data_IF_058475915530
#
_entry.id   IF_058475915530
#
_cell.length_a   1.000
_cell.length_b   1.000
_cell.length_c   1.000
_cell.angle_alpha   90.00
_cell.angle_beta   90.00
_cell.angle_gamma   90.00
#
_symmetry.space_group_name_H-M   'P 1'
#
loop_
_entity.id
_entity.type
_entity.pdbx_description
1 polymer ?
#
# COMPACT_ATOMS: atom_id res chain seq x y z
N UNK A 1 10.89 -22.59 4.94
CA UNK A 1 12.35 -23.73 5.80
C UNK A 1 13.32 -22.66 5.89
N UNK A 2 13.59 -21.75 5.03
CA UNK A 2 15.03 -20.74 5.07
C UNK A 2 15.30 -19.67 6.74
N UNK A 3 13.97 -19.39 5.90
CA UNK A 3 13.52 -18.06 7.74
C UNK A 3 13.80 -18.85 9.28
N UNK A 4 13.09 -20.25 8.84
CA UNK A 4 12.60 -20.64 10.24
C UNK A 4 14.46 -21.22 10.62
N UNK A 5 15.38 -21.82 10.01
CA UNK A 5 16.53 -22.03 10.02
C UNK A 5 17.24 -21.14 10.66
N UNK A 6 16.91 -19.71 9.94
CA UNK A 6 17.73 -18.44 10.07
C UNK A 6 17.40 -18.08 11.31
N UNK A 7 16.32 -18.09 11.59
CA UNK A 7 15.58 -17.37 12.89
C UNK A 7 16.82 -18.01 14.18
N UNK A 8 16.91 -19.14 14.64
CA UNK A 8 17.89 -19.44 15.43
C UNK A 8 19.36 -18.79 15.35
N UNK A 9 19.66 -17.87 14.40
CA UNK A 9 20.67 -17.22 14.11
C UNK A 9 21.31 -16.07 14.94
N UNK A 10 22.26 -15.97 15.94
CA UNK A 10 22.64 -14.78 16.71
C UNK A 10 23.04 -13.77 15.59
N UNK A 11 23.10 -13.60 14.44
CA UNK A 11 23.53 -12.58 13.37
C UNK A 11 22.55 -12.44 12.62
N UNK A 12 22.07 -11.21 12.62
CA UNK A 12 20.72 -10.89 11.71
C UNK A 12 21.12 -10.68 10.28
N UNK A 13 22.39 -9.72 10.02
CA UNK A 13 22.83 -9.94 8.65
C UNK A 13 22.98 -11.04 7.77
N UNK A 14 23.28 -12.19 8.47
CA UNK A 14 23.48 -13.57 7.98
C UNK A 14 22.09 -13.62 7.11
N UNK A 15 20.97 -13.40 8.26
CA UNK A 15 19.68 -13.95 7.63
C UNK A 15 19.36 -13.57 6.08
N UNK A 16 19.59 -12.24 6.33
CA UNK A 16 19.36 -11.67 4.90
C UNK A 16 19.72 -12.35 3.67
N UNK A 17 20.75 -12.40 3.61
CA UNK A 17 21.71 -13.05 2.50
C UNK A 17 21.22 -14.28 2.27
N UNK A 18 20.83 -15.04 3.48
CA UNK A 18 20.03 -16.41 3.13
C UNK A 18 19.02 -16.99 2.69
N UNK A 19 17.76 -15.81 3.12
CA UNK A 19 16.56 -15.85 2.44
C UNK A 19 16.36 -14.79 1.46
N UNK A 20 17.23 -14.05 0.97
CA UNK A 20 17.44 -13.49 -0.24
C UNK A 20 17.28 -14.38 -1.03
N UNK A 21 18.12 -15.19 -1.17
CA UNK A 21 18.76 -16.29 -1.90
C UNK A 21 17.46 -17.04 -2.41
N UNK A 22 16.20 -17.26 -1.47
CA UNK A 22 15.33 -18.08 -1.62
C UNK A 22 14.23 -17.51 -1.88
N UNK A 23 14.09 -16.29 -1.75
CA UNK A 23 12.81 -15.17 -2.34
C UNK A 23 13.05 -14.88 -3.67
N UNK A 24 13.99 -14.99 -4.31
CA UNK A 24 15.30 -14.28 -5.44
C UNK A 24 14.67 -15.12 -6.34
N UNK A 25 14.14 -14.36 -7.65
CA UNK A 25 13.46 -13.52 -8.01
C UNK A 25 12.26 -13.14 -7.78
N UNK A 26 11.52 -13.29 -6.92
CA UNK A 26 10.36 -13.62 -6.81
C UNK A 26 10.22 -12.13 -6.12
N UNK A 27 10.80 -11.61 -4.81
CA UNK A 27 11.15 -10.39 -4.37
C UNK A 27 12.67 -9.72 -4.35
N UNK A 28 12.68 -8.81 -4.53
CA UNK A 28 14.15 -7.69 -5.27
C UNK A 28 14.83 -7.32 -3.95
N UNK A 29 14.14 -7.31 -3.12
CA UNK A 29 14.66 -6.67 -1.43
C UNK A 29 14.33 -7.27 -0.05
N UNK A 30 15.09 -7.38 0.58
CA UNK A 30 14.91 -8.28 1.93
C UNK A 30 15.56 -7.41 2.70
N UNK A 31 14.81 -7.36 3.81
CA UNK A 31 15.15 -6.18 5.20
C UNK A 31 14.36 -6.97 6.41
N UNK A 32 15.53 -6.95 7.26
CA UNK A 32 15.18 -6.99 8.89
C UNK A 32 14.35 -6.07 9.50
N UNK A 33 12.82 -6.25 10.17
CA UNK A 33 11.92 -5.70 10.21
C UNK A 33 12.54 -5.57 11.79
N UNK A 34 12.56 -6.46 12.31
CA UNK A 34 12.79 -7.14 14.18
C UNK A 34 13.76 -8.14 14.30
N UNK A 35 14.75 -8.01 15.27
CA UNK A 35 15.46 -8.96 15.17
C UNK A 35 16.05 -9.12 17.09
N UNK A 36 15.01 -9.63 17.96
CA UNK A 36 15.19 -9.74 19.40
C UNK A 36 15.03 -10.95 19.49
N UNK A 37 15.04 -11.63 20.81
CA UNK A 37 14.86 -13.14 21.53
C UNK A 37 13.59 -13.42 21.67
N UNK A 38 12.76 -12.17 21.69
CA UNK A 38 10.89 -12.06 22.06
C UNK A 38 10.53 -12.33 20.38
N UNK A 39 10.84 -11.93 19.38
CA UNK A 39 10.68 -11.28 17.96
C UNK A 39 11.51 -11.36 16.64
N UNK A 40 11.47 -12.11 16.13
CA UNK A 40 12.03 -12.02 14.64
C UNK A 40 11.34 -12.15 13.60
N UNK A 41 11.31 -10.96 12.87
CA UNK A 41 10.87 -10.67 11.75
C UNK A 41 11.78 -9.84 10.42
N UNK A 42 11.35 -11.20 9.47
CA UNK A 42 12.12 -10.16 7.92
C UNK A 42 10.74 -10.10 7.03
N UNK A 43 11.20 -9.09 5.97
CA UNK A 43 10.05 -8.48 5.47
C UNK A 43 11.01 -8.72 4.06
N UNK A 44 10.07 -8.76 2.68
CA UNK A 44 10.69 -8.68 1.45
C UNK A 44 9.62 -8.02 0.48
N UNK A 45 10.32 -7.30 -0.56
CA UNK A 45 9.45 -6.40 -0.80
C UNK A 45 8.89 -6.69 -2.38
N UNK A 46 8.38 -6.91 -3.46
CA UNK A 46 8.14 -7.39 -4.44
C UNK A 46 7.37 -6.22 -5.43
N UNK A 47 7.81 -5.38 -6.64
CA UNK A 47 6.86 -5.08 -7.52
C UNK A 47 6.63 -5.86 -8.55
N UNK A 48 5.15 -6.15 -9.57
CA UNK A 48 5.08 -6.83 -10.28
C UNK A 48 4.14 -6.10 -10.97
N UNK A 49 4.11 -6.19 -12.23
CA UNK A 49 2.91 -6.13 -13.50
C UNK A 49 2.13 -7.24 -13.82
N UNK A 50 0.66 -6.57 -13.25
CA UNK A 50 -0.40 -7.69 -13.36
C UNK A 50 -1.58 -7.39 -14.73
N UNK A 51 -1.41 -8.93 -15.47
CA UNK A 51 -2.16 -8.54 -16.56
C UNK A 51 -3.92 -8.37 -16.52
N UNK A 52 -4.52 -8.92 -15.26
CA UNK A 52 -5.79 -8.39 -14.43
C UNK A 52 -5.93 -8.87 -13.02
N UNK A 53 -6.05 -7.24 -12.23
CA UNK A 53 -6.34 -7.30 -11.14
C UNK A 53 -7.92 -7.22 -10.64
N UNK A 54 -8.06 -8.42 -10.24
CA UNK A 54 -9.61 -8.29 -9.97
C UNK A 54 -9.52 -7.50 -8.59
N UNK A 55 -10.97 -6.52 -8.95
CA UNK A 55 -11.31 -5.52 -7.75
C UNK A 55 -12.63 -6.04 -7.05
N UNK A 56 -12.76 -5.59 -6.11
CA UNK A 56 -14.14 -6.46 -5.30
C UNK A 56 -14.10 -5.27 -4.43
N UNK A 57 -15.49 -5.36 -4.10
CA UNK A 57 -16.59 -4.35 -2.98
C UNK A 57 -15.32 -4.97 -1.92
N UNK A 58 -15.59 -3.61 -0.79
CA UNK A 58 -15.15 -4.27 0.85
C UNK A 58 -15.68 -4.98 1.44
N UNK A 59 -17.72 -4.88 0.91
CA UNK A 59 -18.70 -5.20 1.81
C UNK A 59 -19.11 -6.59 1.65
N UNK A 60 -19.29 -6.57 0.07
CA UNK A 60 -19.48 -7.86 -0.79
C UNK A 60 -18.55 -8.56 -0.88
N UNK A 61 -18.91 -10.01 0.16
CA UNK A 61 -18.47 -11.58 -0.10
C UNK A 61 -18.36 -11.45 -1.47
N UNK A 62 -17.31 -11.56 -2.62
CA UNK A 62 -17.06 -12.00 -3.36
C UNK A 62 -17.74 -11.93 -4.88
N UNK A 63 -18.16 -10.27 -5.01
CA UNK A 63 -18.44 -9.20 -6.01
C UNK A 63 -17.72 -8.97 -6.24
N UNK A 64 -17.41 -9.53 -7.84
CA UNK A 64 -15.67 -8.72 -8.44
C UNK A 64 -17.00 -7.36 -8.96
N UNK A 65 -16.22 -6.32 -8.60
CA UNK A 65 -16.80 -5.13 -9.31
C UNK A 65 -16.02 -4.74 -10.64
N UNK A 66 -14.51 -5.01 -11.13
CA UNK A 66 -14.16 -5.17 -12.23
C UNK A 66 -12.48 -5.69 -12.28
N UNK A 67 -12.30 -5.52 -13.60
CA UNK A 67 -10.82 -5.98 -13.28
C UNK A 67 -10.36 -4.53 -14.31
N UNK A 68 -9.04 -4.71 -14.17
CA UNK A 68 -7.69 -3.95 -14.64
C UNK A 68 -6.24 -4.36 -14.58
N UNK A 69 -5.89 -4.06 -16.19
CA UNK A 69 -3.69 -3.77 -15.40
C UNK A 69 -3.30 -2.93 -14.45
N UNK A 70 -3.08 -3.19 -13.63
CA UNK A 70 -1.92 -3.06 -12.84
C UNK A 70 -0.54 -3.33 -12.45
N UNK A 71 0.01 -2.58 -11.77
CA UNK A 71 1.48 -2.57 -11.04
C UNK A 71 1.23 -2.82 -9.51
N UNK A 72 1.33 -3.96 -8.80
CA UNK A 72 1.07 -4.20 -7.38
C UNK A 72 2.57 -3.96 -6.54
N UNK A 73 2.47 -3.25 -5.72
CA UNK A 73 3.61 -3.88 -4.72
C UNK A 73 2.84 -4.57 -3.68
N UNK A 74 4.18 -5.73 -3.03
CA UNK A 74 3.91 -6.81 -2.47
C UNK A 74 4.69 -7.04 -1.20
N UNK A 75 4.27 -7.66 -0.56
CA UNK A 75 5.14 -7.95 1.18
C UNK A 75 4.94 -9.51 1.69
N UNK A 76 5.75 -9.36 1.50
CA UNK A 76 6.30 -11.53 2.33
C UNK A 76 7.12 -11.05 3.39
N UNK A 77 6.22 -11.07 4.36
CA UNK A 77 6.49 -10.84 5.85
C UNK A 77 6.93 -12.45 6.43
N UNK A 78 7.86 -12.62 7.33
CA UNK A 78 8.25 -13.97 7.97
C UNK A 78 8.46 -13.62 9.35
N UNK A 79 7.94 -13.88 10.00
CA UNK A 79 7.60 -14.11 11.72
C UNK A 79 7.69 -15.39 12.52
N UNK A 80 8.91 -14.64 13.02
CA UNK A 80 9.04 -15.69 14.04
C UNK A 80 8.87 -15.22 15.72
N UNK A 81 7.88 -16.04 16.46
CA UNK A 81 7.30 -15.60 18.24
C UNK A 81 7.38 -16.10 18.55
N UNK A 82 7.81 -16.79 19.97
CA UNK A 82 7.67 -18.09 20.75
C UNK A 82 7.85 -19.46 20.52
N UNK A 83 8.66 -19.14 19.21
CA UNK A 83 9.26 -20.46 18.61
C UNK A 83 8.31 -20.88 17.87
N UNK A 84 7.01 -20.68 17.35
CA UNK A 84 5.94 -20.64 16.07
C UNK A 84 6.26 -19.52 14.78
N UNK A 85 6.27 -19.87 13.52
CA UNK A 85 6.71 -19.36 12.29
C UNK A 85 5.03 -19.32 11.42
N UNK A 86 5.21 -18.08 10.89
CA UNK A 86 4.33 -17.07 10.22
C UNK A 86 4.97 -17.17 8.52
N UNK A 87 4.78 -17.31 7.60
CA UNK A 87 5.03 -16.72 6.27
C UNK A 87 3.44 -16.17 5.94
N UNK A 88 3.47 -14.57 5.81
CA UNK A 88 2.19 -14.01 4.72
C UNK A 88 2.41 -12.97 3.76
N UNK A 89 1.87 -13.40 2.69
CA UNK A 89 2.09 -12.08 1.33
C UNK A 89 1.06 -11.32 1.42
N UNK A 90 1.13 -9.82 1.50
CA UNK A 90 0.07 -9.25 1.30
C UNK A 90 0.71 -8.00 -0.05
N UNK A 91 -0.49 -7.99 -0.47
CA UNK A 91 -0.52 -6.73 -1.27
C UNK A 91 -0.73 -5.52 -0.75
N UNK A 92 -0.08 -4.51 -0.64
CA UNK A 92 -0.61 -3.53 -0.14
C UNK A 92 -0.59 -1.92 -0.79
N UNK A 93 -0.41 -2.13 -1.98
CA UNK A 93 -1.06 -0.71 -2.80
C UNK A 93 -0.91 -1.73 -4.11
N UNK A 94 -1.66 -0.77 -4.76
CA UNK A 94 -1.97 -0.83 -6.37
C UNK A 94 -1.35 0.47 -7.60
N UNK A 95 -1.21 0.41 -8.59
CA UNK A 95 -1.40 1.43 -9.41
C UNK A 95 -2.15 1.45 -10.74
N UNK A 96 -3.57 1.17 -11.27
CA UNK A 96 -3.79 0.98 -12.32
C UNK A 96 -2.94 1.59 -13.59
N UNK A 97 -3.41 1.10 -15.00
CA UNK A 97 -2.90 1.65 -16.04
C UNK A 97 -3.05 2.64 -16.56
N UNK A 98 -4.56 2.90 -16.16
CA UNK A 98 -5.50 4.21 -16.31
C UNK A 98 -4.31 5.11 -15.64
N UNK A 99 -3.80 5.19 -14.53
CA UNK A 99 -3.07 6.02 -13.88
C UNK A 99 -1.72 6.07 -14.40
N UNK A 100 -0.91 5.08 -14.26
CA UNK A 100 0.30 5.34 -15.09
C UNK A 100 0.22 6.01 -16.55
N UNK A 101 -1.25 5.73 -17.13
CA UNK A 101 -1.28 6.57 -18.59
C UNK A 101 -1.22 8.10 -18.65
N UNK A 102 -1.99 8.61 -17.36
CA UNK A 102 -2.62 10.27 -17.17
C UNK A 102 -1.08 10.54 -16.83
N UNK A 103 -0.44 10.05 -15.60
CA UNK A 103 0.75 10.55 -15.54
C UNK A 103 1.86 11.07 -16.70
N UNK A 104 1.80 10.48 -17.55
CA UNK A 104 2.32 10.48 -19.02
C UNK A 104 2.17 11.13 -19.76
N UNK A 105 0.32 11.05 -19.96
CA UNK A 105 -0.29 11.93 -21.26
C UNK A 105 -0.30 13.90 -20.44
N UNK A 106 0.17 13.35 -19.40
CA UNK A 106 0.14 15.41 -18.45
C UNK A 106 1.29 15.64 -18.24
N UNK A 107 2.70 14.68 -18.75
CA UNK A 107 4.01 15.50 -18.04
C UNK A 107 4.21 15.37 -16.87
N UNK A 108 3.42 14.51 -15.84
CA UNK A 108 3.42 14.68 -14.60
C UNK A 108 5.14 13.55 -14.43
N UNK A 109 5.12 12.34 -15.10
CA UNK A 109 6.14 11.86 -15.44
C UNK A 109 6.53 11.41 -17.05
N UNK A 110 7.82 11.06 -17.18
CA UNK A 110 8.74 10.55 -18.56
C UNK A 110 8.78 8.56 -18.93
N UNK A 111 8.80 8.32 -19.73
CA UNK A 111 9.24 7.07 -20.12
C UNK A 111 10.60 6.44 -19.33
N UNK A 112 11.63 7.89 -19.27
CA UNK A 112 12.56 7.38 -18.39
C UNK A 112 12.75 7.12 -17.07
N UNK A 113 11.52 7.97 -16.24
CA UNK A 113 11.23 8.32 -15.14
C UNK A 113 10.05 7.28 -14.43
N UNK A 114 9.27 7.07 -15.68
CA UNK A 114 8.21 6.52 -15.09
C UNK A 114 7.90 4.87 -14.16
N UNK A 115 9.38 4.32 -13.67
CA UNK A 115 9.55 3.25 -13.57
C UNK A 115 9.55 3.45 -11.88
N UNK A 116 10.78 4.63 -11.67
CA UNK A 116 10.79 4.88 -10.25
C UNK A 116 9.82 5.75 -9.66
N UNK A 117 9.41 6.47 -10.50
CA UNK A 117 7.72 7.47 -10.21
C UNK A 117 6.79 6.19 -9.30
N UNK A 118 6.87 5.24 -10.33
CA UNK A 118 5.25 4.28 -10.09
C UNK A 118 6.07 3.26 -8.33
N UNK A 119 7.30 3.06 -8.34
CA UNK A 119 7.73 2.92 -7.16
C UNK A 119 7.84 3.55 -5.75
N UNK A 120 7.77 4.93 -6.04
CA UNK A 120 7.65 5.98 -5.20
C UNK A 120 6.35 5.96 -4.55
N UNK A 121 5.30 6.20 -5.76
CA UNK A 121 3.65 6.26 -5.79
C UNK A 121 3.64 5.13 -5.05
N UNK A 122 3.60 3.92 -4.93
CA UNK A 122 3.33 2.68 -4.54
C UNK A 122 3.91 2.37 -3.24
N UNK A 123 4.65 3.38 -2.83
CA UNK A 123 5.42 3.43 -1.37
C UNK A 123 4.87 4.25 -0.74
N UNK A 124 4.53 5.18 -1.01
CA UNK A 124 3.59 6.54 -0.60
C UNK A 124 2.07 5.91 -0.46
N UNK A 125 1.44 5.31 -1.11
CA UNK A 125 -0.08 4.38 -1.20
C UNK A 125 0.40 3.34 0.17
N UNK A 126 1.11 2.80 0.17
CA UNK A 126 1.65 1.51 1.33
C UNK A 126 1.97 2.17 2.36
N UNK A 127 2.62 3.58 2.78
CA UNK A 127 2.59 3.83 3.71
C UNK A 127 1.44 4.76 4.49
N UNK A 128 0.39 5.08 3.74
CA UNK A 128 -0.95 5.50 3.91
C UNK A 128 -1.65 4.14 4.68
N UNK A 129 -1.79 3.08 3.34
CA UNK A 129 -2.68 2.15 3.97
C UNK A 129 -2.23 1.93 5.15
N UNK A 130 -0.65 1.25 5.75
CA UNK A 130 -0.14 0.80 7.00
C UNK A 130 -0.47 1.95 8.42
N UNK A 131 -0.35 3.38 8.00
CA UNK A 131 -1.11 4.61 9.03
C UNK A 131 -2.55 4.06 8.77
N UNK A 132 -3.45 4.47 8.12
CA UNK A 132 -5.08 3.77 8.14
C UNK A 132 -5.03 2.30 8.71
N UNK A 133 -4.69 1.27 8.57
CA UNK A 133 -4.56 0.03 9.46
C UNK A 133 -4.10 -0.32 10.53
N UNK A 134 -3.41 1.11 11.14
CA UNK A 134 -2.82 1.22 12.55
C UNK A 134 -3.73 1.82 13.48
N UNK A 135 -4.11 3.02 12.45
CA UNK A 135 -5.54 3.82 13.16
C UNK A 135 -7.03 3.06 13.43
N UNK A 136 -7.19 1.79 12.50
CA UNK A 136 -8.04 1.43 12.64
C UNK A 136 -7.98 0.30 14.03
N UNK A 137 -7.17 -0.33 14.13
CA UNK A 137 -6.58 -1.32 15.22
C UNK A 137 -6.85 -0.61 16.21
N UNK A 138 -6.07 0.92 16.77
CA UNK A 138 -6.39 1.11 17.75
C UNK A 138 -7.10 1.85 18.14
N UNK A 139 -8.57 2.34 16.91
CA UNK A 139 -9.55 3.04 17.50
C UNK A 139 -9.17 4.55 17.54
N UNK A 140 -7.54 5.14 16.75
CA UNK A 140 -7.05 6.61 16.52
C UNK A 140 -8.30 6.95 15.26
N UNK A 141 -8.28 6.43 14.71
CA UNK A 141 -9.26 6.95 13.44
C UNK A 141 -10.55 6.99 13.57
N UNK A 142 -11.26 8.02 13.17
CA UNK A 142 -13.22 7.90 13.05
C UNK A 142 -13.19 7.47 11.51
N UNK A 143 -12.29 6.98 10.79
CA UNK A 143 -13.02 6.67 9.49
C UNK A 143 -12.99 4.92 10.17
N UNK A 144 -14.14 4.20 9.26
CA UNK A 144 -14.89 2.62 9.46
C UNK A 144 -14.03 1.52 8.72
N UNK A 145 -13.54 0.57 9.45
CA UNK A 145 -13.02 -0.44 8.97
C UNK A 145 -14.57 -1.21 7.87
N UNK A 146 -13.94 -1.65 6.94
CA UNK A 146 -14.62 -2.49 5.51
C UNK A 146 -15.15 -0.61 4.95
N UNK A 147 -15.26 0.44 4.56
CA UNK A 147 -15.32 1.35 3.90
C UNK A 147 -14.75 1.39 2.75
N UNK A 148 -15.59 1.94 1.62
CA UNK A 148 -14.76 2.55 -0.05
C UNK A 148 -14.10 4.09 0.20
N UNK A 149 -13.10 4.41 0.65
CA UNK A 149 -12.87 5.90 0.83
C UNK A 149 -12.02 6.64 -0.40
N UNK A 150 -12.24 7.27 -0.97
CA UNK A 150 -11.30 8.03 -1.92
C UNK A 150 -10.36 8.89 -1.34
N UNK A 151 -9.46 9.07 -1.62
CA UNK A 151 -8.15 10.22 -0.97
C UNK A 151 -7.95 10.93 -2.46
N UNK A 152 -7.48 11.68 -1.88
CA UNK A 152 -6.32 12.99 -2.74
C UNK A 152 -4.94 13.31 -2.27
N UNK A 153 -4.27 12.56 -2.70
CA UNK A 153 -3.05 12.92 -2.44
C UNK A 153 -2.15 13.72 -3.23
N UNK A 154 -1.39 14.79 -2.65
CA UNK A 154 -0.54 15.24 -3.38
C UNK A 154 0.51 14.62 -4.29
N UNK A 155 0.76 14.96 -5.58
CA UNK A 155 2.19 14.13 -6.18
C UNK A 155 2.69 15.49 -7.67
N UNK A 156 4.01 15.94 -7.34
CA UNK A 156 3.94 16.61 -8.10
C UNK A 156 3.36 18.16 -8.35
N UNK A 157 2.95 18.65 -9.54
CA UNK A 157 2.14 20.19 -9.82
C UNK A 157 0.93 18.96 -9.65
N UNK A 158 0.42 17.99 -9.33
CA UNK A 158 -1.03 17.77 -9.73
C UNK A 158 -1.41 16.74 -8.05
N UNK A 159 -2.42 15.98 -8.18
CA UNK A 159 -2.34 14.93 -6.95
C UNK A 159 -3.22 13.31 -7.92
N UNK A 160 -2.86 12.34 -6.82
CA UNK A 160 -3.40 10.73 -7.05
C UNK A 160 -4.24 11.05 -6.20
N UNK A 161 -5.38 10.15 -7.28
CA UNK A 161 -6.66 9.62 -6.28
C UNK A 161 -6.26 8.19 -5.78
N UNK A 162 -6.52 8.05 -5.04
CA UNK A 162 -6.62 6.75 -3.93
C UNK A 162 -7.85 6.18 -3.82
N UNK A 163 -7.86 4.84 -4.17
CA UNK A 163 -9.17 4.68 -2.96
C UNK A 163 -9.00 3.25 -2.20
N UNK A 164 -9.68 3.25 -1.29
CA UNK A 164 -9.59 1.80 -0.63
C UNK A 164 -10.30 0.98 -0.75
N UNK A 165 -9.87 -0.11 -2.08
CA UNK A 165 -10.32 -1.40 -2.44
C UNK A 165 -9.92 -2.78 -2.13
N UNK A 166 -10.83 -3.90 -2.08
CA UNK A 166 -9.92 -5.27 -2.02
C UNK A 166 -9.55 -5.90 -3.36
N UNK A 167 -8.51 -6.56 -3.97
CA UNK A 167 -7.77 -7.12 -4.71
C UNK A 167 -7.20 -8.26 -4.48
N UNK A 168 -7.39 -9.28 -5.83
CA UNK A 168 -7.50 -10.22 -5.88
C UNK A 168 -7.34 -11.34 -4.64
N UNK A 169 -9.29 -11.95 -4.60
CA UNK A 169 -9.49 -12.63 -3.29
C UNK A 169 -9.59 -13.82 -3.49
N UNK A 170 -9.40 -14.36 -4.72
CA UNK A 170 -9.64 -15.93 -4.91
C UNK A 170 -8.95 -16.74 -4.33
N UNK A 171 -7.98 -16.45 -3.06
CA UNK A 171 -7.57 -17.60 -2.09
C UNK A 171 -8.20 -16.85 -0.53
N UNK A 172 -8.82 -17.99 -0.24
CA UNK A 172 -9.10 -17.70 1.74
C UNK A 172 -8.24 -16.79 1.98
N UNK A 173 -8.01 -15.62 1.99
CA UNK A 173 -7.18 -15.28 2.57
C UNK A 173 -6.70 -15.95 3.92
N UNK A 174 -5.77 -16.32 3.85
CA UNK A 174 -5.09 -16.96 5.86
C UNK A 174 -4.94 -15.43 6.47
N UNK A 175 -5.61 -14.09 6.06
CA UNK A 175 -5.82 -12.99 6.75
C UNK A 175 -7.39 -13.31 7.25
N UNK A 176 -7.36 -12.89 8.70
CA UNK A 176 -9.12 -12.92 9.00
C UNK A 176 -9.52 -11.42 8.72
N UNK A 177 -9.12 -10.53 7.60
CA UNK A 177 -10.28 -9.88 7.18
C UNK A 177 -9.04 -9.40 5.85
N UNK A 178 -9.75 -9.62 4.34
CA UNK A 178 -8.72 -8.54 3.47
C UNK A 178 -8.53 -7.35 3.66
N UNK A 179 -7.27 -7.03 4.31
CA UNK A 179 -7.22 -5.34 4.65
C UNK A 179 -7.38 -4.41 3.45
N UNK A 180 -7.80 -3.75 3.76
CA UNK A 180 -8.14 -2.64 2.04
C UNK A 180 -6.45 -2.49 1.47
N UNK A 181 -6.51 -2.41 0.34
CA UNK A 181 -5.16 -2.17 -0.58
C UNK A 181 -5.45 -0.51 -0.83
N UNK A 182 -4.52 0.24 -1.04
CA UNK A 182 -4.82 1.76 -1.47
C UNK A 182 -3.98 1.38 -3.04
N UNK A 183 -5.29 1.78 -3.71
CA UNK A 183 -5.54 1.54 -5.24
C UNK A 183 -5.44 2.92 -5.61
N UNK A 184 -4.22 3.43 -6.72
CA UNK A 184 -4.06 5.15 -7.39
C UNK A 184 -4.68 4.08 -8.37
N UNK A 185 -5.96 4.67 -8.42
CA UNK A 185 -7.11 5.26 -9.91
C UNK A 185 -6.61 5.94 -10.95
N UNK A 186 -6.44 7.47 -10.41
CA UNK A 186 -5.94 8.07 -11.89
C UNK A 186 -4.90 9.37 -11.13
N UNK A 187 -4.67 10.08 -11.93
CA UNK A 187 -3.42 11.40 -11.68
C UNK A 187 -4.83 12.69 -11.79
N UNK A 188 -4.61 13.64 -11.07
CA UNK A 188 -5.14 14.57 -11.71
C UNK A 188 -4.06 16.11 -11.80
N UNK A 189 -3.82 16.72 -12.97
CA UNK A 189 -3.04 17.84 -13.13
C UNK A 189 -3.93 19.20 -12.02
N UNK A 190 -3.18 19.75 -11.72
CA UNK A 190 -3.70 21.16 -10.79
C UNK A 190 -4.61 21.80 -11.37
N UNK A 191 -5.08 22.05 -12.59
CA UNK A 191 -5.97 22.67 -13.50
C UNK A 191 -7.00 22.23 -12.98
N UNK A 192 -7.39 20.70 -12.54
CA UNK A 192 -8.37 20.22 -13.04
C UNK A 192 -8.88 19.95 -11.23
N UNK A 193 -7.93 20.76 -10.23
CA UNK A 193 -8.33 20.38 -9.26
C UNK A 193 -8.92 21.79 -8.56
N UNK A 194 -10.15 21.12 -7.78
CA UNK A 194 -11.09 22.45 -7.08
C UNK A 194 -10.72 22.58 -5.51
N UNK A 195 -11.22 24.15 -5.79
CA UNK A 195 -10.99 24.66 -4.09
C UNK A 195 -11.00 23.60 -2.75
N UNK A 196 -11.63 23.01 -2.76
CA UNK A 196 -12.42 21.47 -2.15
C UNK A 196 -10.52 20.86 -2.23
N UNK A 197 -11.01 20.22 -3.25
CA UNK A 197 -10.07 19.27 -3.47
C UNK A 197 -8.54 20.02 -2.58
N UNK A 198 -8.35 20.90 -3.34
CA UNK A 198 -6.86 21.36 -2.94
C UNK A 198 -7.09 21.65 -0.87
N UNK A 199 -7.89 21.96 -0.46
CA UNK A 199 -8.38 22.07 0.49
C UNK A 199 -7.87 21.09 1.76
N UNK A 200 -8.38 19.50 1.21
CA UNK A 200 -8.20 18.15 1.33
C UNK A 200 -6.91 17.62 1.56
N UNK A 201 -6.22 18.40 0.14
CA UNK A 201 -4.63 18.06 0.47
C UNK A 201 -4.02 18.88 1.67
N UNK A 202 -4.15 19.63 1.73
CA UNK A 202 -3.64 20.32 3.06
C UNK A 202 -3.15 19.87 4.55
N UNK A 203 -2.13 20.10 4.68
CA UNK A 203 -1.11 19.41 5.59
C UNK A 203 -0.68 17.96 5.52
N UNK A 204 -0.84 17.59 4.10
CA UNK A 204 -0.68 16.26 3.45
C UNK A 204 1.72 16.28 4.19
N UNK A 205 1.83 15.26 4.89
CA UNK A 205 3.05 14.96 5.27
C UNK A 205 3.57 13.42 5.32
N UNK A 206 4.06 13.03 4.37
CA UNK A 206 4.91 11.75 4.30
C UNK A 206 5.77 11.59 5.01
N UNK A 207 6.45 10.55 6.45
CA UNK A 207 7.93 11.26 6.71
C UNK A 207 8.30 10.17 6.25
N UNK A 208 9.68 9.87 5.74
CA UNK A 208 10.23 8.91 5.06
C UNK A 208 11.36 8.68 6.27
N UNK A 209 11.19 8.92 7.46
CA UNK A 209 12.03 8.67 7.92
C UNK A 209 11.45 7.12 9.23
N UNK A 210 12.60 6.01 9.00
CA UNK A 210 11.82 4.87 9.63
C UNK A 210 11.64 5.02 11.10
N UNK A 211 11.69 6.00 12.05
CA UNK A 211 11.54 6.66 13.38
C UNK A 211 10.60 7.95 13.48
N UNK A 212 9.52 7.34 13.23
CA UNK A 212 8.06 8.08 13.03
C UNK A 212 7.92 8.90 14.22
N UNK A 213 8.00 9.94 14.56
CA UNK A 213 7.38 10.04 15.74
C UNK A 213 5.83 10.28 16.00
N UNK A 214 5.33 10.01 17.20
CA UNK A 214 4.16 9.74 17.56
C UNK A 214 3.06 11.31 17.07
N UNK A 215 4.11 12.43 17.01
CA UNK A 215 3.09 13.57 16.67
C UNK A 215 2.49 13.32 15.30
N UNK A 216 3.73 12.75 14.07
CA UNK A 216 3.48 12.75 12.76
C UNK A 216 2.81 11.68 12.63
N UNK A 217 2.64 10.34 13.49
CA UNK A 217 1.48 9.26 13.23
C UNK A 217 0.00 10.40 13.14
N UNK A 218 0.26 10.84 14.58
CA UNK A 218 -1.05 11.30 15.03
C UNK A 218 -1.74 12.60 13.92
N UNK A 219 -0.91 13.47 13.15
CA UNK A 219 -1.11 14.02 11.97
C UNK A 219 -1.20 13.69 10.87
N UNK A 220 -0.75 12.62 10.37
CA UNK A 220 -1.08 11.62 9.31
C UNK A 220 -2.44 10.96 9.37
N UNK A 221 -2.76 10.38 10.97
CA UNK A 221 -4.39 9.76 10.84
C UNK A 221 -5.05 11.22 11.10
N UNK A 222 -4.54 12.39 11.08
CA UNK A 222 -5.85 13.55 11.53
C UNK A 222 -6.11 14.00 9.85
N UNK A 223 -5.02 13.90 8.88
CA UNK A 223 -4.61 13.65 7.58
C UNK A 223 -5.65 12.72 6.25
N UNK A 224 -5.52 11.80 6.98
CA UNK A 224 -6.36 11.25 6.27
C UNK A 224 -7.86 11.27 6.88
N UNK A 225 -8.24 11.67 7.91
CA UNK A 225 -9.85 11.76 8.37
C UNK A 225 -10.40 12.65 7.04
N UNK A 226 -9.41 14.28 7.29
CA UNK A 226 -9.93 15.11 6.68
C UNK A 226 -10.11 14.89 5.38
N UNK A 227 -9.40 14.37 4.76
CA UNK A 227 -9.00 13.72 3.27
C UNK A 227 -10.00 13.01 3.00
N UNK A 228 -10.56 11.71 3.84
CA UNK A 228 -11.49 10.35 2.83
C UNK A 228 -12.69 11.14 2.79
N UNK A 229 -13.24 10.35 1.87
CA UNK A 229 -14.62 10.60 1.16
C UNK A 229 -14.99 9.43 1.13
N UNK A 230 -16.04 8.27 1.63
CA UNK A 230 -17.05 7.86 1.57
C UNK A 230 -17.86 7.74 0.01
N UNK A 231 -17.20 6.55 -0.58
CA UNK A 231 -17.48 6.35 -2.25
C UNK A 231 -17.76 4.67 -2.32
N UNK A 232 -18.87 5.05 -3.51
CA UNK A 232 -19.37 3.77 -4.14
C UNK A 232 -18.19 2.89 -5.14
N UNK A 233 -17.76 1.66 -4.50
CA UNK A 233 -16.25 1.28 -5.23
C UNK A 233 -16.73 0.91 -6.76
N UNK A 234 -18.15 0.81 -7.38
CA UNK A 234 -18.59 1.20 -8.39
C UNK A 234 -18.67 2.07 -9.61
N UNK A 235 -18.28 3.17 -8.52
CA UNK A 235 -18.72 4.81 -9.28
C UNK A 235 -17.04 4.87 -9.90
N UNK A 236 -17.67 5.25 -11.17
CA UNK A 236 -16.47 5.32 -12.22
C UNK A 236 -16.36 7.16 -11.57
N UNK A 237 -14.51 7.39 -12.03
CA UNK A 237 -14.02 8.98 -11.58
C UNK A 237 -14.41 9.60 -12.48
N UNK A 238 -15.80 10.29 -12.64
CA UNK A 238 -15.95 10.98 -13.63
C UNK A 238 -15.25 12.50 -13.32
N UNK A 239 -14.46 12.61 -14.09
CA UNK A 239 -13.75 14.14 -14.05
C UNK A 239 -14.59 14.80 -15.13
N UNK A 240 -15.27 15.66 -14.38
CA UNK A 240 -16.03 16.78 -14.84
C UNK A 240 -14.84 17.73 -15.91
#
# INVERSE_FOLDING_TARGET
>A
MAFQESAYSKKPGRVVKRVSKHVSPAFDVVHLAQWDKVMKAVFAVRLASVRETDVFDMHADEEKVFSERSVIISDLLMLSKGGDFSAKINISANISHHAISRLLERGASNPELIENDVLEILQQARSLRDFLSSGLNHSLTKLKDGMTYDLIVPYRDGALILRTLRINATQQSFFSSPMPVFSVRTYLDNSMLSDRQHARMEGFRLSRDPLISNEDCQRTLAWLQKNAEETDPRRRLMVE
#
